data_IF_778857870657
#
_entry.id   IF_778857870657
#
_cell.length_a   1.000
_cell.length_b   1.000
_cell.length_c   1.000
_cell.angle_alpha   90.00
_cell.angle_beta   90.00
_cell.angle_gamma   90.00
#
_symmetry.space_group_name_H-M   'P 1'
#
loop_
_entity.id
_entity.type
_entity.pdbx_description
1 polymer ?
#
# COMPACT_ATOMS: atom_id res chain seq x y z
N UNK A 1 35.72 13.12 10.27
CA UNK A 1 34.87 13.81 9.43
C UNK A 1 34.15 12.08 8.75
N UNK A 2 33.48 11.51 9.41
CA UNK A 2 33.36 10.47 8.33
C UNK A 2 31.50 10.52 7.75
N UNK A 3 31.30 11.29 6.51
CA UNK A 3 29.82 11.50 5.75
C UNK A 3 29.33 10.01 5.42
N UNK A 4 28.40 9.19 6.50
CA UNK A 4 27.66 8.87 6.99
C UNK A 4 26.49 8.93 5.94
N UNK A 5 26.48 9.15 4.47
CA UNK A 5 25.46 9.13 3.93
C UNK A 5 24.37 8.17 4.33
N UNK A 6 23.75 8.48 4.50
CA UNK A 6 22.39 7.41 4.65
C UNK A 6 21.84 6.85 3.66
N UNK A 7 21.90 5.39 3.62
CA UNK A 7 21.09 4.44 2.79
C UNK A 7 19.99 5.24 2.37
N UNK A 8 20.33 5.78 0.79
CA UNK A 8 18.58 6.21 0.79
C UNK A 8 17.78 4.95 0.04
N UNK A 9 17.67 4.08 0.37
CA UNK A 9 16.53 2.92 0.41
C UNK A 9 14.95 3.38 0.45
N UNK A 10 15.01 4.29 -0.78
CA UNK A 10 13.51 4.85 -0.95
C UNK A 10 12.57 3.82 -1.17
N UNK A 11 11.57 3.78 -1.18
CA UNK A 11 10.61 2.43 -1.83
C UNK A 11 9.51 3.94 -2.47
N UNK A 12 9.60 2.85 -3.98
CA UNK A 12 9.06 3.98 -5.16
C UNK A 12 8.03 3.34 -5.34
N UNK A 13 6.53 4.10 -5.36
CA UNK A 13 4.91 2.95 -5.35
C UNK A 13 4.36 3.58 -6.50
N UNK A 14 3.98 3.18 -7.81
CA UNK A 14 3.25 4.21 -8.69
C UNK A 14 2.61 2.74 -9.59
N UNK A 15 1.01 3.84 -9.28
CA UNK A 15 -0.39 3.42 -9.66
C UNK A 15 -1.22 4.06 -10.65
N UNK A 16 -1.19 4.11 -11.81
CA UNK A 16 -1.83 5.10 -13.05
C UNK A 16 -1.07 6.00 -13.51
N UNK A 17 -1.16 7.31 -13.22
CA UNK A 17 -0.48 8.82 -13.03
C UNK A 17 0.10 9.18 -11.79
N UNK A 18 -0.28 8.25 -10.47
CA UNK A 18 0.26 8.59 -9.04
C UNK A 18 1.76 7.69 -8.54
N UNK A 19 2.48 8.73 -8.50
CA UNK A 19 3.84 8.19 -7.94
C UNK A 19 4.52 8.97 -6.39
N UNK A 20 4.74 7.81 -5.81
CA UNK A 20 5.17 7.91 -4.74
C UNK A 20 6.45 7.51 -3.94
N UNK A 21 7.03 8.39 -3.46
CA UNK A 21 8.33 7.71 -2.69
C UNK A 21 8.16 8.30 -0.85
N UNK A 22 8.29 6.58 -0.51
CA UNK A 22 8.16 6.54 0.91
C UNK A 22 9.31 5.68 1.31
N UNK A 23 9.34 5.60 2.81
CA UNK A 23 10.74 4.85 3.68
C UNK A 23 10.45 3.54 3.54
N UNK A 24 9.21 3.06 3.35
CA UNK A 24 8.55 1.88 3.58
C UNK A 24 7.38 1.93 2.29
N UNK A 25 7.12 0.34 2.06
CA UNK A 25 6.20 -0.27 1.02
C UNK A 25 4.83 0.18 2.17
N UNK A 26 4.67 -0.36 2.86
CA UNK A 26 3.41 -0.02 3.61
C UNK A 26 2.90 1.52 3.72
N UNK A 27 4.09 2.09 3.75
CA UNK A 27 3.70 3.93 3.82
C UNK A 27 3.54 4.22 2.36
N UNK A 28 4.40 3.95 1.44
CA UNK A 28 3.79 4.14 0.26
C UNK A 28 2.72 3.48 -0.58
N UNK A 29 1.87 2.09 -0.17
CA UNK A 29 0.78 1.88 -0.46
C UNK A 29 -0.33 2.78 0.21
N UNK A 30 0.10 3.25 1.49
CA UNK A 30 -1.00 4.22 2.58
C UNK A 30 -1.33 5.43 1.76
N UNK A 31 0.06 6.16 1.09
CA UNK A 31 0.27 7.39 0.22
C UNK A 31 -0.50 7.15 -1.16
N UNK A 32 0.03 5.75 -2.04
CA UNK A 32 -0.96 5.61 -3.21
C UNK A 32 -2.58 6.00 -3.04
N UNK A 33 -3.15 4.71 -2.23
CA UNK A 33 -3.99 4.60 -1.51
C UNK A 33 -5.25 5.05 -0.72
N UNK A 34 -4.16 5.21 0.14
CA UNK A 34 -5.17 5.45 1.54
C UNK A 34 -5.26 7.64 1.02
N UNK A 35 -6.06 8.14 1.93
CA UNK A 35 -6.74 9.12 1.64
C UNK A 35 -6.01 9.92 2.36
N UNK A 36 -4.85 10.93 2.48
CA UNK A 36 -4.19 12.14 2.26
C UNK A 36 -5.04 13.29 2.08
N UNK A 37 -5.31 13.56 3.26
CA UNK A 37 -6.15 15.24 3.18
C UNK A 37 -5.11 15.90 2.55
N UNK A 38 -5.38 16.27 1.64
CA UNK A 38 -4.14 17.90 1.37
C UNK A 38 -4.37 18.08 1.75
N UNK A 39 -3.08 19.10 2.20
CA UNK A 39 -3.34 20.42 3.65
C UNK A 39 -4.02 21.13 2.89
N UNK A 40 -5.38 21.43 3.04
CA UNK A 40 -6.60 22.45 2.49
C UNK A 40 -6.75 23.18 3.57
N UNK A 41 -5.38 24.17 3.88
CA UNK A 41 -5.90 25.15 5.25
C UNK A 41 -8.10 25.59 4.90
N UNK A 42 -8.06 25.81 6.33
CA UNK A 42 -9.35 26.41 6.52
C UNK A 42 -10.62 25.62 6.26
N UNK A 43 -11.18 25.60 6.92
CA UNK A 43 -13.06 25.29 7.20
C UNK A 43 -13.12 23.86 7.96
N UNK A 44 -13.93 24.44 9.12
CA UNK A 44 -14.81 23.54 9.79
C UNK A 44 -15.57 22.90 9.25
N UNK A 45 -16.39 21.65 9.70
CA UNK A 45 -17.32 21.16 9.47
C UNK A 45 -17.53 19.34 10.19
N UNK A 46 -18.57 19.52 10.73
CA UNK A 46 -19.11 18.08 11.91
C UNK A 46 -18.83 16.88 11.30
N UNK A 47 -18.33 15.37 11.51
CA UNK A 47 -19.03 14.25 11.60
C UNK A 47 -19.06 13.56 10.47
N UNK A 48 -18.45 12.40 10.17
CA UNK A 48 -18.83 10.91 9.85
C UNK A 48 -17.74 9.59 9.48
N UNK A 49 -17.79 9.18 10.66
CA UNK A 49 -17.28 7.61 10.71
C UNK A 49 -17.41 6.98 8.95
N UNK A 50 -16.77 7.27 8.08
CA UNK A 50 -17.85 6.61 6.37
C UNK A 50 -16.55 6.13 5.47
N UNK A 51 -15.06 5.65 6.33
CA UNK A 51 -14.34 5.37 5.18
C UNK A 51 -13.44 3.88 5.79
N UNK A 52 -14.58 2.71 5.47
CA UNK A 52 -13.28 1.77 6.43
C UNK A 52 -13.25 0.24 4.54
N UNK A 53 -13.90 0.35 3.63
CA UNK A 53 -13.44 -0.12 2.83
C UNK A 53 -11.77 -0.17 2.43
N UNK A 54 -11.53 0.79 1.83
CA UNK A 54 -10.25 1.17 1.38
C UNK A 54 -9.28 0.67 2.28
N UNK A 55 -9.44 0.89 3.28
CA UNK A 55 -8.17 0.27 4.81
C UNK A 55 -8.13 -1.13 4.74
N UNK A 56 -9.70 -1.50 4.79
CA UNK A 56 -9.40 -3.25 4.86
C UNK A 56 -8.54 -3.92 3.99
N UNK A 57 -9.02 -3.72 2.62
CA UNK A 57 -8.41 -4.26 1.32
C UNK A 57 -6.52 -3.58 1.26
N UNK A 58 -6.35 -2.65 2.07
CA UNK A 58 -5.12 -2.24 1.83
C UNK A 58 -4.23 -2.91 2.99
N UNK A 59 -4.70 -3.77 4.30
CA UNK A 59 -4.34 -4.73 4.93
C UNK A 59 -4.37 -6.18 4.56
N UNK A 60 -5.74 -6.42 4.10
CA UNK A 60 -5.58 -7.33 3.30
C UNK A 60 -4.30 -7.92 2.61
N UNK A 61 -4.02 -7.03 1.48
CA UNK A 61 -3.19 -6.89 0.37
C UNK A 61 -1.39 -7.26 1.07
N UNK A 62 -1.65 -6.64 2.71
CA UNK A 62 -0.26 -6.66 3.16
C UNK A 62 -0.19 -8.61 3.77
N UNK A 63 -1.14 -9.10 4.29
CA UNK A 63 -1.61 -9.76 4.89
C UNK A 63 -0.63 -10.98 3.73
N UNK A 64 -1.32 -10.61 2.63
CA UNK A 64 -0.94 -11.76 1.36
C UNK A 64 0.58 -11.63 0.91
N UNK A 65 1.05 -10.90 1.12
CA UNK A 65 2.44 -10.53 0.78
C UNK A 65 2.97 -11.48 2.37
N UNK A 66 2.90 -10.89 3.50
CA UNK A 66 3.37 -11.47 4.39
C UNK A 66 3.50 -13.14 3.98
N UNK A 67 2.35 -13.90 4.35
CA UNK A 67 2.06 -15.28 3.63
C UNK A 67 2.75 -15.29 2.82
N UNK A 68 3.34 -15.09 1.45
CA UNK A 68 3.82 -14.93 0.51
C UNK A 68 5.48 -15.25 1.05
N UNK A 69 5.60 -14.15 2.01
CA UNK A 69 7.31 -14.57 2.06
C UNK A 69 7.88 -15.38 3.08
N UNK A 70 6.96 -16.18 4.47
CA UNK A 70 6.97 -16.97 5.25
C UNK A 70 6.91 -18.57 4.10
N UNK A 71 5.76 -18.53 3.01
CA UNK A 71 6.02 -19.62 2.23
C UNK A 71 7.49 -19.36 1.58
N UNK A 72 8.42 -18.67 1.10
CA UNK A 72 9.57 -18.74 0.34
C UNK A 72 10.60 -18.88 1.66
N UNK A 73 10.18 -18.37 2.76
CA UNK A 73 11.55 -18.64 4.13
C UNK A 73 11.45 -20.39 3.96
N UNK A 74 10.11 -20.94 3.85
CA UNK A 74 9.49 -22.32 4.10
C UNK A 74 10.21 -23.28 2.76
N UNK A 75 10.97 -22.41 1.90
CA UNK A 75 10.91 -23.12 0.79
C UNK A 75 9.22 -23.85 -0.07
N UNK A 76 8.41 -23.68 0.49
CA UNK A 76 7.45 -23.70 -0.61
C UNK A 76 6.69 -22.88 -1.46
N UNK A 77 7.72 -23.04 -2.49
CA UNK A 77 7.10 -22.61 -3.91
C UNK A 77 6.07 -22.22 -4.57
N UNK A 78 5.36 -23.27 -4.44
CA UNK A 78 4.18 -23.29 -4.47
C UNK A 78 2.73 -22.60 -3.86
N UNK A 79 3.11 -22.32 -2.52
CA UNK A 79 2.39 -21.46 -1.29
C UNK A 79 2.64 -19.74 -1.64
N UNK A 80 4.15 -19.97 -2.09
CA UNK A 80 4.35 -18.39 -2.79
C UNK A 80 3.39 -17.96 -3.93
N UNK A 81 3.75 -18.71 -4.68
CA UNK A 81 3.02 -18.25 -5.70
C UNK A 81 1.75 -18.32 -5.68
N UNK A 82 1.10 -18.91 -4.94
CA UNK A 82 -0.90 -19.18 -5.02
C UNK A 82 -0.99 -18.05 -4.00
N UNK A 83 -0.21 -17.27 -2.94
CA UNK A 83 -0.62 -15.99 -2.26
C UNK A 83 -0.21 -14.66 -3.00
N UNK A 84 1.25 -14.68 -4.10
CA UNK A 84 0.83 -13.42 -4.86
C UNK A 84 0.25 -13.38 -6.12
N UNK A 85 -0.72 -14.41 -6.13
CA UNK A 85 -1.66 -13.99 -7.48
C UNK A 85 -3.21 -13.92 -6.41
N UNK A 86 -3.00 -14.04 -5.46
CA UNK A 86 -4.08 -13.63 -4.17
C UNK A 86 -3.92 -11.87 -3.78
N UNK A 87 -2.42 -11.48 -3.86
CA UNK A 87 -2.70 -10.36 -3.68
C UNK A 87 -2.82 -9.57 -4.95
N UNK A 88 -2.32 -9.86 -5.84
CA UNK A 88 -2.44 -9.09 -7.59
C UNK A 88 -4.20 -8.96 -7.22
N UNK A 89 -4.74 -10.28 -6.72
CA UNK A 89 -6.10 -9.87 -6.57
C UNK A 89 -6.64 -9.07 -6.36
N UNK A 90 -6.62 -8.59 -5.34
CA UNK A 90 -7.47 -7.87 -4.18
C UNK A 90 -6.13 -6.18 -4.21
N UNK A 91 -4.73 -6.15 -4.67
CA UNK A 91 -4.54 -5.18 -5.21
C UNK A 91 -4.74 -4.85 -7.08
N UNK A 92 -6.05 -5.27 -7.33
CA UNK A 92 -6.21 -4.79 -9.24
C UNK A 92 -7.99 -4.79 -8.69
N UNK A 93 -8.41 -5.39 -7.57
CA UNK A 93 -9.80 -4.87 -7.32
C UNK A 93 -9.74 -3.46 -7.03
N UNK A 94 -8.43 -3.24 -6.01
CA UNK A 94 -8.42 -1.68 -5.15
C UNK A 94 -8.07 -1.22 -6.32
N UNK A 95 -7.42 -1.11 -7.58
CA UNK A 95 -7.10 -0.38 -8.64
C UNK A 95 -8.24 -0.55 -9.27
N UNK A 96 -9.42 -1.38 -9.50
CA UNK A 96 -10.86 -1.16 -10.61
C UNK A 96 -11.35 -0.59 -9.27
N UNK A 97 -11.82 -0.47 -8.08
CA UNK A 97 -12.83 0.14 -7.54
C UNK A 97 -12.42 1.72 -8.19
N UNK A 98 -13.71 2.22 -8.69
CA UNK A 98 -13.38 3.17 -9.59
C UNK A 98 -13.03 4.28 -8.49
N UNK A 99 -12.26 5.50 -8.26
CA UNK A 99 -12.43 6.47 -7.78
C UNK A 99 -13.50 7.23 -8.42
N UNK A 100 -14.96 7.18 -7.88
CA UNK A 100 -16.48 7.29 -8.21
C UNK A 100 -16.54 8.66 -7.64
N UNK A 101 -16.60 9.53 -8.44
CA UNK A 101 -17.18 10.84 -8.70
C UNK A 101 -16.92 12.22 -7.57
#
# INVERSE_FOLDING_TARGET
EQGQLPELKRVIAAYGDRVVMQETLPEALAALFGTVPAPVSAGGGAEAPLEQPATDRGREALDHYNQAIEHLKSGDWAGFGTELDRLGGVLQDMGRAPAGH
#
